data_IF_361896113674
#
_entry.id   IF_361896113674
#
_cell.length_a   1.000
_cell.length_b   1.000
_cell.length_c   1.000
_cell.angle_alpha   90.00
_cell.angle_beta   90.00
_cell.angle_gamma   90.00
#
_symmetry.space_group_name_H-M   'P 1'
#
loop_
_entity.id
_entity.type
_entity.pdbx_description
1 polymer ?
#
# COMPACT_ATOMS: atom_id res chain seq x y z
N UNK A 1 -22.00 38.19 -17.91
CA UNK A 1 -20.90 37.53 -17.66
C UNK A 1 -21.00 36.69 -16.80
N UNK A 2 -20.84 35.58 -16.76
CA UNK A 2 -20.77 33.70 -16.01
C UNK A 2 -20.07 34.55 -14.65
N UNK A 3 -20.49 33.29 -13.90
CA UNK A 3 -19.95 34.47 -12.57
C UNK A 3 -19.37 32.58 -12.36
N UNK A 4 -17.73 32.68 -12.02
CA UNK A 4 -16.82 32.25 -12.23
C UNK A 4 -17.00 30.83 -11.07
N UNK A 5 -16.75 29.72 -11.65
CA UNK A 5 -17.42 28.21 -10.66
C UNK A 5 -16.57 28.53 -8.87
N UNK A 6 -16.95 28.17 -8.50
CA UNK A 6 -16.66 28.43 -6.93
C UNK A 6 -16.06 26.74 -6.66
N UNK A 7 -14.97 27.14 -6.47
CA UNK A 7 -13.58 26.11 -6.40
C UNK A 7 -14.32 25.21 -5.24
N UNK A 8 -15.05 25.55 -4.03
CA UNK A 8 -15.53 25.04 -2.74
C UNK A 8 -16.44 24.22 -3.33
N UNK A 9 -17.64 24.50 -4.43
CA UNK A 9 -18.54 23.46 -4.82
C UNK A 9 -17.57 22.43 -5.59
N UNK A 10 -16.84 23.19 -6.18
CA UNK A 10 -16.22 21.75 -7.05
C UNK A 10 -15.56 20.74 -6.18
N UNK A 11 -15.23 20.60 -4.82
CA UNK A 11 -14.47 20.09 -4.20
C UNK A 11 -15.35 19.19 -3.89
N UNK A 12 -16.20 19.77 -3.26
CA UNK A 12 -17.22 18.77 -3.10
C UNK A 12 -18.58 18.38 -4.03
N UNK A 13 -18.76 18.46 -5.31
CA UNK A 13 -18.98 18.03 -6.69
C UNK A 13 -17.93 16.57 -6.42
N UNK A 14 -16.76 17.10 -6.48
CA UNK A 14 -16.00 15.96 -6.46
C UNK A 14 -15.86 14.47 -5.59
N UNK A 15 -16.17 15.19 -4.33
CA UNK A 15 -16.43 13.92 -3.16
C UNK A 15 -17.64 13.41 -3.38
N UNK A 16 -18.54 14.22 -3.58
CA UNK A 16 -20.20 13.64 -3.58
C UNK A 16 -19.76 12.31 -4.87
N UNK A 17 -19.16 12.66 -5.97
CA UNK A 17 -19.89 11.73 -7.59
C UNK A 17 -18.44 11.03 -7.00
N UNK A 18 -17.41 10.90 -6.36
CA UNK A 18 -16.63 9.34 -6.00
C UNK A 18 -17.05 8.55 -5.21
N UNK A 19 -17.98 9.36 -4.12
CA UNK A 19 -18.76 8.58 -3.03
C UNK A 19 -19.80 7.94 -3.72
N UNK A 20 -21.00 8.22 -4.78
CA UNK A 20 -21.31 7.72 -5.71
C UNK A 20 -21.31 6.62 -7.03
N UNK A 21 -20.17 7.06 -7.42
CA UNK A 21 -19.71 5.82 -8.19
C UNK A 21 -18.90 5.01 -7.22
N UNK A 22 -18.59 5.08 -6.50
CA UNK A 22 -18.47 3.43 -5.69
C UNK A 22 -19.10 2.95 -4.86
N UNK A 23 -20.37 3.36 -4.69
CA UNK A 23 -22.08 2.88 -3.94
C UNK A 23 -22.42 1.84 -5.45
N UNK A 24 -22.40 2.92 -6.59
CA UNK A 24 -23.58 2.42 -7.36
C UNK A 24 -22.68 1.98 -9.00
N UNK A 25 -21.69 2.36 -9.03
CA UNK A 25 -20.69 1.88 -10.46
C UNK A 25 -20.90 3.67 -10.92
N UNK A 26 -19.99 3.38 -11.62
CA UNK A 26 -19.84 4.67 -13.06
C UNK A 26 -21.11 4.16 -13.42
N UNK A 27 -21.65 3.75 -14.91
CA UNK A 27 -22.74 3.28 -15.34
C UNK A 27 -24.00 3.77 -14.08
N UNK A 28 -24.12 3.22 -12.89
CA UNK A 28 -25.34 3.31 -12.09
C UNK A 28 -25.78 4.56 -11.38
N UNK A 29 -24.80 5.37 -11.23
CA UNK A 29 -24.52 6.78 -10.87
C UNK A 29 -25.35 7.57 -11.53
N UNK A 30 -26.14 8.66 -10.85
CA UNK A 30 -27.02 9.72 -11.34
C UNK A 30 -26.27 10.81 -10.85
N UNK A 31 -26.39 12.01 -11.81
CA UNK A 31 -25.69 13.68 -11.63
C UNK A 31 -27.02 14.24 -10.87
N UNK A 32 -28.55 13.60 -10.59
CA UNK A 32 -29.31 14.24 -9.53
C UNK A 32 -28.28 13.80 -8.33
N UNK A 33 -28.51 12.57 -8.03
CA UNK A 33 -28.05 11.96 -6.49
C UNK A 33 -26.48 12.85 -6.28
N UNK A 34 -25.43 12.91 -7.27
CA UNK A 34 -24.51 13.62 -6.71
C UNK A 34 -24.59 14.74 -6.60
N UNK A 35 -25.89 15.67 -7.35
CA UNK A 35 -25.56 17.02 -6.66
C UNK A 35 -26.51 17.04 -5.69
N UNK A 36 -27.84 15.89 -5.30
CA UNK A 36 -28.44 16.28 -4.01
C UNK A 36 -27.29 16.23 -2.78
N UNK A 37 -26.67 15.76 -3.22
CA UNK A 37 -25.38 15.04 -2.15
C UNK A 37 -24.57 16.14 -1.83
N UNK A 38 -24.30 17.04 -2.20
CA UNK A 38 -23.46 18.48 -1.93
C UNK A 38 -24.56 19.33 -1.90
N UNK A 39 -25.97 19.35 -1.96
CA UNK A 39 -26.51 20.73 -1.81
C UNK A 39 -26.50 21.37 -3.52
N UNK A 40 -26.42 21.01 -4.23
CA UNK A 40 -25.90 21.87 -6.14
C UNK A 40 -27.03 21.37 -6.71
N UNK A 41 -27.44 22.25 -7.82
CA UNK A 41 -28.34 22.36 -8.56
C UNK A 41 -27.81 21.07 -9.85
N UNK A 42 -28.65 20.76 -10.79
CA UNK A 42 -28.34 19.71 -11.92
C UNK A 42 -27.61 20.50 -12.76
N UNK A 43 -27.80 21.83 -13.12
CA UNK A 43 -27.73 22.69 -13.85
C UNK A 43 -26.41 23.47 -13.34
N UNK A 44 -25.72 23.63 -12.03
CA UNK A 44 -24.99 23.63 -11.02
C UNK A 44 -23.43 22.50 -11.59
N UNK A 45 -24.07 21.27 -11.47
CA UNK A 45 -23.25 20.05 -12.36
C UNK A 45 -22.35 21.00 -13.57
N UNK A 46 -23.28 20.71 -14.65
CA UNK A 46 -22.54 21.45 -15.94
C UNK A 46 -21.72 22.87 -15.77
N UNK A 47 -21.78 23.45 -15.03
CA UNK A 47 -20.36 24.38 -15.03
C UNK A 47 -19.13 23.83 -14.56
N UNK A 48 -19.47 22.61 -13.93
CA UNK A 48 -18.19 22.36 -13.66
C UNK A 48 -17.28 20.83 -14.20
N UNK A 49 -18.50 20.38 -15.35
CA UNK A 49 -18.46 19.15 -15.98
C UNK A 49 -19.58 18.85 -17.08
N UNK A 50 -18.94 18.56 -18.27
CA UNK A 50 -19.36 17.85 -18.90
C UNK A 50 -20.62 16.73 -19.20
N UNK A 51 -20.27 15.60 -18.23
CA UNK A 51 -20.70 14.63 -17.95
C UNK A 51 -20.37 14.05 -16.51
N UNK A 52 -20.67 13.24 -16.20
CA UNK A 52 -20.11 12.19 -14.51
C UNK A 52 -18.76 11.77 -15.50
N UNK A 53 -18.90 10.98 -16.43
CA UNK A 53 -17.93 10.20 -17.32
C UNK A 53 -16.49 11.35 -17.30
N UNK A 54 -16.88 12.84 -17.75
CA UNK A 54 -15.73 13.18 -18.22
C UNK A 54 -15.28 14.11 -16.26
N UNK A 55 -16.17 14.02 -15.76
CA UNK A 55 -15.21 14.03 -14.17
C UNK A 55 -14.94 13.26 -13.34
N UNK A 56 -15.12 12.24 -13.89
CA UNK A 56 -14.50 11.00 -13.32
C UNK A 56 -13.18 10.65 -14.11
N UNK A 57 -13.30 11.19 -14.90
CA UNK A 57 -11.78 11.03 -16.14
C UNK A 57 -10.52 12.07 -15.53
N UNK A 58 -11.59 13.06 -15.15
CA UNK A 58 -10.65 13.87 -14.48
C UNK A 58 -9.75 13.37 -12.99
N UNK A 59 -10.16 12.82 -12.30
CA UNK A 59 -10.03 12.00 -11.46
C UNK A 59 -9.38 10.72 -11.42
N UNK A 60 -9.62 10.21 -12.55
CA UNK A 60 -8.51 9.32 -12.80
C UNK A 60 -7.03 9.75 -13.55
N UNK A 61 -7.37 11.09 -14.19
CA UNK A 61 -6.13 11.90 -14.65
C UNK A 61 -4.83 12.08 -13.88
N UNK A 62 -5.88 12.78 -12.28
CA UNK A 62 -5.23 13.24 -11.40
C UNK A 62 -4.44 11.71 -10.51
N UNK A 63 -5.32 10.87 -10.49
CA UNK A 63 -4.61 9.82 -9.74
C UNK A 63 -3.39 9.02 -10.36
N UNK A 64 -3.35 8.88 -12.06
CA UNK A 64 -2.62 8.58 -12.84
C UNK A 64 -1.43 9.40 -12.84
N UNK A 65 -1.75 10.52 -12.45
CA UNK A 65 -0.37 11.61 -13.16
C UNK A 65 0.30 11.80 -11.52
N UNK A 66 -0.11 11.63 -10.43
CA UNK A 66 0.33 11.51 -9.03
C UNK A 66 1.62 10.19 -9.35
N UNK A 67 0.22 8.93 -9.51
CA UNK A 67 1.24 7.71 -9.80
C UNK A 67 3.10 8.17 -11.01
N UNK A 68 2.32 8.58 -12.06
CA UNK A 68 3.67 8.71 -12.98
C UNK A 68 4.72 9.52 -12.20
N UNK A 69 4.74 10.38 -11.51
CA UNK A 69 5.38 11.66 -10.37
C UNK A 69 6.05 10.76 -9.53
N UNK A 70 5.29 10.33 -8.42
CA UNK A 70 5.98 9.43 -7.85
C UNK A 70 6.75 8.18 -8.47
N UNK A 71 6.78 7.50 -9.64
CA UNK A 71 7.58 6.50 -9.97
C UNK A 71 9.03 6.88 -10.90
N UNK A 72 8.74 8.41 -11.39
CA UNK A 72 9.41 9.08 -11.88
C UNK A 72 10.64 9.33 -10.58
N UNK A 73 10.16 9.68 -9.92
CA UNK A 73 10.95 9.99 -8.21
C UNK A 73 11.62 9.32 -7.86
N UNK A 74 11.31 7.85 -8.32
CA UNK A 74 11.99 6.62 -7.90
C UNK A 74 12.85 6.34 -8.23
N UNK A 75 12.53 6.04 -10.11
CA UNK A 75 13.85 6.06 -11.19
C UNK A 75 14.95 6.79 -10.58
N UNK A 76 14.49 8.63 -10.73
CA UNK A 76 15.73 9.19 -10.41
C UNK A 76 16.60 9.26 -8.79
N UNK A 77 15.73 8.98 -7.82
CA UNK A 77 16.60 8.18 -6.59
C UNK A 77 17.53 6.87 -7.22
N UNK A 78 17.13 6.10 -7.62
CA UNK A 78 17.64 5.04 -7.88
C UNK A 78 19.13 5.43 -8.74
N UNK A 79 18.93 6.29 -9.39
CA UNK A 79 19.93 6.45 -10.59
C UNK A 79 20.91 7.14 -10.21
N UNK A 80 20.24 8.07 -9.06
CA UNK A 80 21.55 8.89 -8.13
C UNK A 80 22.11 8.29 -7.56
N UNK A 81 21.57 7.43 -7.16
CA UNK A 81 22.11 5.75 -6.13
C UNK A 81 23.38 5.43 -6.66
N UNK A 82 22.65 4.47 -7.93
CA UNK A 82 23.57 3.90 -8.68
C UNK A 82 25.04 4.74 -9.13
N UNK A 83 24.77 5.60 -9.89
CA UNK A 83 25.90 6.64 -10.24
C UNK A 83 26.70 7.16 -8.61
N UNK A 84 26.31 6.79 -8.05
CA UNK A 84 27.00 6.87 -6.44
C UNK A 84 27.92 6.31 -6.07
N UNK A 85 27.20 5.31 -5.86
CA UNK A 85 27.45 3.71 -4.94
C UNK A 85 28.34 2.79 -6.03
N UNK A 86 27.61 3.07 -7.92
CA UNK A 86 28.01 1.88 -8.46
C UNK A 86 26.99 0.60 -8.08
N UNK A 87 27.38 -0.47 -9.25
CA UNK A 87 25.66 -1.23 -9.07
C UNK A 87 26.32 -2.38 -7.60
N UNK A 88 25.20 -2.78 -7.17
CA UNK A 88 25.23 -3.96 -6.13
C UNK A 88 25.94 -5.13 -6.93
N UNK A 89 26.68 -5.66 -5.77
CA UNK A 89 27.41 -6.96 -6.29
C UNK A 89 26.64 -8.10 -5.11
N UNK A 90 26.77 -9.12 -5.36
CA UNK A 90 26.06 -10.62 -5.14
C UNK A 90 26.68 -10.77 -3.48
N UNK A 91 28.30 -10.47 -3.22
CA UNK A 91 28.48 -9.63 -1.83
C UNK A 91 27.80 -8.79 -0.99
N UNK A 92 27.39 -7.79 -1.98
CA UNK A 92 26.48 -6.44 -1.00
C UNK A 92 25.28 -7.14 -0.17
N UNK A 93 24.23 -8.36 -1.15
CA UNK A 93 23.40 -8.81 -0.59
C UNK A 93 23.70 -9.75 0.45
N UNK A 94 24.58 -10.78 0.38
CA UNK A 94 25.03 -11.62 1.29
C UNK A 94 25.48 -11.40 2.39
N UNK A 95 26.30 -10.70 2.77
CA UNK A 95 27.18 -9.21 4.23
C UNK A 95 26.17 -8.35 4.34
N UNK A 96 25.46 -7.65 3.56
CA UNK A 96 24.15 -6.89 3.60
C UNK A 96 25.22 -5.69 4.19
N UNK A 97 25.65 -5.28 3.36
CA UNK A 97 26.71 -3.55 3.03
C UNK A 97 25.86 -2.86 3.32
N UNK A 98 26.23 -1.62 3.86
CA UNK A 98 25.67 -0.65 4.53
C UNK A 98 24.87 0.38 3.15
N UNK A 99 25.18 0.31 1.77
CA UNK A 99 25.40 0.42 0.84
C UNK A 99 24.20 -0.21 0.09
N UNK A 100 24.00 -1.69 0.61
CA UNK A 100 22.75 -2.56 0.24
C UNK A 100 21.78 -2.35 1.03
N UNK A 101 21.84 -1.89 2.33
CA UNK A 101 21.05 -1.06 3.08
C UNK A 101 19.99 0.18 3.41
N UNK A 102 21.06 0.47 2.89
CA UNK A 102 20.93 2.22 2.69
C UNK A 102 19.66 2.09 1.48
N UNK A 103 19.46 1.58 0.19
CA UNK A 103 18.83 1.11 -1.00
C UNK A 103 17.45 0.10 -0.36
N UNK A 104 17.46 -0.52 0.57
CA UNK A 104 16.53 -1.12 1.45
C UNK A 104 15.31 -0.05 1.84
N UNK A 105 16.15 0.78 2.40
CA UNK A 105 15.40 1.57 3.24
C UNK A 105 14.95 2.44 2.12
N UNK A 106 15.27 3.23 1.20
CA UNK A 106 14.87 4.19 0.00
C UNK A 106 14.09 3.67 -0.59
N UNK A 107 14.19 2.08 -0.98
CA UNK A 107 12.90 1.60 -1.35
C UNK A 107 11.79 1.04 -0.80
N UNK A 108 11.95 0.73 0.13
CA UNK A 108 10.97 0.74 1.76
C UNK A 108 10.03 2.32 1.76
N UNK A 109 11.14 3.44 2.04
CA UNK A 109 9.92 4.46 1.84
C UNK A 109 9.22 4.81 0.26
N UNK A 110 9.96 4.69 -0.62
CA UNK A 110 9.44 4.06 -2.30
C UNK A 110 7.80 3.70 -1.97
N UNK A 111 8.16 2.28 -1.50
CA UNK A 111 6.82 1.58 -1.30
C UNK A 111 5.78 1.83 -0.08
N UNK A 112 6.12 2.89 0.86
CA UNK A 112 5.07 3.41 1.31
C UNK A 112 4.31 4.40 0.89
N UNK A 113 5.09 5.93 -0.15
CA UNK A 113 4.73 6.74 -1.11
C UNK A 113 3.63 6.20 -1.94
N UNK A 114 3.58 4.97 -2.35
CA UNK A 114 2.61 3.80 -3.12
C UNK A 114 1.67 3.54 -2.50
N UNK A 115 1.56 3.06 -1.12
CA UNK A 115 0.60 2.75 -0.66
C UNK A 115 -0.28 4.09 0.02
N UNK A 116 0.56 5.15 0.40
CA UNK A 116 -0.28 6.39 0.83
C UNK A 116 -1.07 6.92 -0.53
N UNK A 117 -0.45 6.84 -1.62
CA UNK A 117 -1.20 7.42 -2.94
C UNK A 117 -2.73 6.36 -3.07
N UNK A 118 -2.40 5.06 -3.17
CA UNK A 118 -3.31 3.85 -2.85
C UNK A 118 -4.75 4.27 -2.03
N UNK A 119 -4.03 4.99 -0.96
CA UNK A 119 -5.16 4.85 0.42
C UNK A 119 -6.01 6.09 -0.05
N UNK A 120 -5.14 7.45 -0.60
CA UNK A 120 -5.77 8.50 -0.88
C UNK A 120 -6.72 8.31 -2.26
N UNK A 121 -6.46 7.35 -2.87
CA UNK A 121 -7.16 7.19 -4.58
C UNK A 121 -8.05 6.35 -4.30
N UNK A 122 -8.16 5.31 -2.54
CA UNK A 122 -8.60 3.80 -3.09
C UNK A 122 -9.96 3.89 -3.32
N UNK A 123 -11.27 4.18 -3.49
CA UNK A 123 -11.79 4.96 -3.71
C UNK A 123 -12.58 4.83 -5.55
N UNK A 124 -11.21 5.61 -6.14
CA UNK A 124 -10.72 5.64 -7.44
C UNK A 124 -10.33 4.30 -8.54
N UNK A 125 -9.35 3.43 -7.17
CA UNK A 125 -8.84 2.11 -7.47
C UNK A 125 -10.28 1.51 -7.78
N UNK A 126 -10.87 1.45 -6.66
CA UNK A 126 -12.22 0.76 -6.24
C UNK A 126 -13.22 1.00 -7.13
N UNK A 127 -13.39 1.55 -8.29
CA UNK A 127 -14.57 2.00 -9.31
C UNK A 127 -13.53 1.22 -10.43
N UNK A 128 -12.21 1.70 -11.19
CA UNK A 128 -11.55 1.77 -11.88
C UNK A 128 -11.99 -0.43 -11.56
N UNK A 129 -11.37 -0.76 -10.74
CA UNK A 129 -11.43 -2.42 -10.98
C UNK A 129 -13.03 -3.09 -10.62
N UNK A 130 -14.34 -2.27 -10.38
CA UNK A 130 -15.33 -2.79 -9.61
C UNK A 130 -16.39 -1.91 -10.50
N UNK A 131 -16.68 -0.86 -10.52
CA UNK A 131 -17.31 0.08 -11.55
C UNK A 131 -17.38 0.77 -12.33
N UNK A 132 -16.31 0.01 -13.26
CA UNK A 132 -16.70 0.44 -14.75
C UNK A 132 -16.72 -0.33 -15.48
N UNK A 133 -17.21 -1.04 -15.37
CA UNK A 133 -18.16 -2.35 -16.16
C UNK A 133 -18.69 -1.74 -16.95
N UNK A 134 -18.42 -1.85 -18.56
CA UNK A 134 -19.61 -1.71 -19.55
C UNK A 134 -18.95 0.36 -19.80
N UNK A 135 -17.83 0.61 -19.43
CA UNK A 135 -17.18 2.02 -19.70
C UNK A 135 -16.29 1.86 -20.38
N UNK A 136 -15.59 2.98 -21.17
CA UNK A 136 -14.13 2.83 -21.51
C UNK A 136 -13.21 3.15 -20.51
N UNK A 137 -13.19 2.95 -19.24
CA UNK A 137 -12.53 2.68 -18.33
C UNK A 137 -12.08 1.84 -17.76
N UNK A 138 -12.95 0.48 -18.32
CA UNK A 138 -12.95 -0.95 -18.04
C UNK A 138 -11.29 -1.50 -18.43
N UNK A 139 -10.93 -1.59 -19.35
CA UNK A 139 -9.44 -1.87 -19.60
C UNK A 139 -8.88 -1.10 -19.12
N UNK A 140 -8.70 0.26 -18.37
CA UNK A 140 -7.35 1.41 -17.87
C UNK A 140 -6.57 0.49 -16.98
N UNK A 141 -7.34 0.15 -16.00
CA UNK A 141 -6.21 -0.54 -14.76
C UNK A 141 -5.60 -2.25 -15.46
N UNK A 142 -6.13 -2.43 -16.12
CA UNK A 142 -5.49 -3.72 -16.88
C UNK A 142 -4.35 -3.47 -17.22
N UNK A 143 -4.53 -2.40 -18.38
CA UNK A 143 -3.44 -1.79 -19.01
C UNK A 143 -2.31 -1.54 -18.30
N UNK A 144 -2.43 -0.41 -17.30
CA UNK A 144 -1.49 0.00 -15.87
C UNK A 144 -1.11 -1.65 -15.50
N UNK A 145 -1.78 -2.15 -15.11
CA UNK A 145 -1.13 -3.09 -14.29
C UNK A 145 -0.21 -4.02 -15.47
N UNK A 146 -0.59 -4.65 -16.72
CA UNK A 146 0.15 -4.98 -17.79
C UNK A 146 1.48 -4.14 -18.20
N UNK A 147 1.37 -3.05 -17.95
CA UNK A 147 2.92 -1.98 -18.19
C UNK A 147 3.78 -2.80 -16.59
N UNK A 148 3.54 -2.24 -15.88
CA UNK A 148 4.05 -2.14 -14.53
C UNK A 148 4.37 -3.92 -14.13
N UNK A 149 3.96 -4.95 -14.34
CA UNK A 149 4.01 -6.23 -14.28
C UNK A 149 5.93 -6.13 -14.96
N UNK A 150 5.36 -5.91 -16.59
CA UNK A 150 6.27 -5.96 -17.66
C UNK A 150 7.68 -5.35 -16.89
N UNK A 151 7.38 -4.16 -16.64
CA UNK A 151 8.80 -3.15 -16.00
C UNK A 151 9.34 -3.64 -14.58
N UNK A 152 8.42 -4.65 -14.20
CA UNK A 152 8.94 -4.93 -13.08
C UNK A 152 9.94 -6.34 -13.50
N UNK A 153 8.92 -7.04 -14.38
CA UNK A 153 9.72 -8.29 -14.40
C UNK A 153 11.01 -8.44 -15.61
N UNK A 154 11.19 -6.97 -16.10
CA UNK A 154 12.68 -6.74 -16.70
C UNK A 154 13.29 -6.50 -15.48
N UNK A 155 13.09 -5.52 -14.64
CA UNK A 155 14.25 -4.49 -13.31
C UNK A 155 14.78 -6.33 -13.14
N UNK A 156 13.80 -7.34 -12.49
CA UNK A 156 14.25 -8.88 -11.92
C UNK A 156 14.95 -9.43 -12.78
N UNK A 157 15.18 -9.63 -14.18
CA UNK A 157 15.66 -10.13 -15.32
C UNK A 157 17.02 -9.49 -15.34
N UNK A 158 17.23 -8.56 -15.14
CA UNK A 158 18.63 -7.86 -15.11
C UNK A 158 19.71 -8.48 -13.46
N UNK A 159 18.58 -7.59 -12.70
CA UNK A 159 19.48 -8.67 -11.15
C UNK A 159 19.77 -9.84 -11.10
N UNK A 160 18.62 -10.60 -11.55
CA UNK A 160 19.09 -11.87 -12.05
C UNK A 160 20.71 -12.33 -12.70
N UNK A 161 20.79 -11.64 -13.94
CA UNK A 161 21.85 -11.10 -14.62
C UNK A 161 22.34 -10.72 -13.83
N UNK A 162 22.92 -10.13 -12.77
CA UNK A 162 24.19 -9.70 -12.13
C UNK A 162 24.49 -10.16 -10.59
N UNK A 163 23.05 -11.78 -11.10
CA UNK A 163 23.57 -12.31 -9.73
C UNK A 163 23.23 -11.77 -8.20
N UNK A 164 22.36 -10.91 -8.28
CA UNK A 164 22.04 -10.30 -7.18
C UNK A 164 20.43 -10.57 -6.43
N UNK A 165 19.61 -11.11 -7.34
CA UNK A 165 18.25 -11.94 -7.47
C UNK A 165 18.69 -13.49 -7.64
N UNK A 166 17.79 -14.49 -7.23
CA UNK A 166 17.67 -15.76 -7.40
C UNK A 166 17.45 -15.97 -9.14
N UNK A 167 17.78 -16.98 -9.43
CA UNK A 167 17.33 -17.23 -10.95
C UNK A 167 16.67 -18.04 -11.18
N UNK A 168 16.24 -19.41 -10.47
CA UNK A 168 15.21 -19.97 -9.93
C UNK A 168 13.55 -19.85 -10.38
N UNK A 169 13.44 -18.61 -10.10
CA UNK A 169 12.11 -18.07 -10.31
C UNK A 169 11.97 -17.06 -11.78
N UNK A 170 10.76 -17.26 -12.52
CA UNK A 170 10.76 -16.69 -13.55
C UNK A 170 10.21 -15.01 -13.39
N UNK A 171 11.10 -14.30 -13.90
CA UNK A 171 10.95 -12.81 -13.62
C UNK A 171 9.27 -12.18 -13.67
N UNK A 172 8.54 -12.56 -14.49
CA UNK A 172 6.92 -12.47 -14.65
C UNK A 172 6.56 -12.94 -13.49
N UNK A 173 6.40 -14.31 -12.94
CA UNK A 173 6.36 -14.28 -11.60
C UNK A 173 6.39 -13.68 -10.52
N UNK A 174 7.90 -12.82 -10.11
CA UNK A 174 7.93 -11.71 -9.16
C UNK A 174 7.22 -10.29 -9.63
N UNK A 175 7.62 -10.34 -10.80
CA UNK A 175 6.36 -8.61 -11.40
C UNK A 175 5.40 -9.25 -10.85
N UNK A 176 4.45 -10.41 -11.64
CA UNK A 176 3.31 -10.39 -11.05
C UNK A 176 2.74 -9.91 -9.06
N UNK A 177 3.64 -10.75 -8.66
CA UNK A 177 3.39 -11.01 -7.42
C UNK A 177 3.52 -9.38 -6.19
N UNK A 178 4.73 -8.63 -7.27
CA UNK A 178 4.90 -7.25 -6.15
C UNK A 178 3.73 -6.71 -6.80
N UNK A 179 3.44 -6.32 -8.52
CA UNK A 179 1.93 -5.72 -8.67
C UNK A 179 0.65 -6.37 -8.17
N UNK A 180 0.52 -7.44 -8.26
CA UNK A 180 -0.79 -8.17 -7.68
C UNK A 180 -1.07 -7.54 -6.49
N UNK A 181 0.26 -7.49 -5.82
CA UNK A 181 -0.02 -7.43 -4.08
C UNK A 181 -0.37 -5.79 -3.69
N UNK A 182 0.07 -4.95 -4.63
CA UNK A 182 -0.15 -3.57 -4.62
C UNK A 182 -1.47 -3.38 -4.76
N UNK A 183 -1.97 -4.16 -6.17
CA UNK A 183 -3.45 -3.93 -6.69
C UNK A 183 -4.39 -4.42 -5.51
N UNK A 184 -4.26 -5.68 -4.94
CA UNK A 184 -4.87 -6.26 -4.00
C UNK A 184 -5.13 -5.26 -2.78
N UNK A 185 -4.06 -4.92 -2.24
CA UNK A 185 -3.94 -4.07 -1.13
C UNK A 185 -4.80 -2.53 -1.50
N UNK A 186 -4.76 -1.94 -3.07
CA UNK A 186 -5.24 -0.83 -2.61
C UNK A 186 -7.18 -1.65 -2.51
N UNK A 187 -7.75 -2.62 -3.35
CA UNK A 187 -8.62 -2.81 -3.69
C UNK A 187 -9.09 -3.27 -1.85
N UNK A 188 -8.41 -3.70 -0.97
CA UNK A 188 -8.94 -3.99 0.25
C UNK A 188 -8.78 -2.59 1.22
N UNK A 189 -7.99 -1.86 0.82
CA UNK A 189 -8.27 -0.30 1.22
C UNK A 189 -9.49 0.30 1.25
N UNK A 190 -10.05 0.10 -0.09
CA UNK A 190 -11.14 0.82 -0.69
C UNK A 190 -12.10 0.15 0.51
N UNK A 191 -12.07 -0.89 1.25
CA UNK A 191 -13.52 -1.43 2.69
C UNK A 191 -12.66 -1.19 3.50
N UNK A 192 -11.39 -0.66 3.96
CA UNK A 192 -11.46 -0.09 5.05
C UNK A 192 -12.25 0.88 6.22
N UNK A 193 -12.71 1.49 7.14
CA UNK A 193 -13.00 2.45 7.62
C UNK A 193 -12.13 3.25 8.13
N UNK A 194 -10.65 3.23 8.52
CA UNK A 194 -9.93 3.74 8.99
C UNK A 194 -8.59 3.26 8.29
N UNK A 195 -7.34 4.08 7.94
CA UNK A 195 -6.19 3.67 7.64
C UNK A 195 -5.48 3.04 8.55
N UNK A 196 -5.16 1.74 7.45
CA UNK A 196 -4.34 1.10 8.42
C UNK A 196 -2.61 1.68 8.64
N UNK A 197 -1.89 1.05 9.57
CA UNK A 197 -0.27 1.57 9.42
C UNK A 197 0.33 0.99 8.10
N UNK A 198 0.61 2.02 7.48
CA UNK A 198 1.17 2.03 5.77
C UNK A 198 2.66 1.79 5.97
N UNK A 199 3.05 2.24 7.03
CA UNK A 199 4.54 2.05 7.48
C UNK A 199 4.98 0.66 7.37
N UNK A 200 3.83 0.13 8.39
CA UNK A 200 4.32 -1.22 8.97
C UNK A 200 4.06 -2.21 7.23
N UNK A 201 2.72 -1.84 6.95
CA UNK A 201 2.72 -2.36 5.21
C UNK A 201 3.79 -2.54 4.78
N UNK A 202 4.52 -1.64 3.95
CA UNK A 202 5.86 -1.23 3.35
C UNK A 202 6.80 -1.74 4.25
N UNK A 203 7.16 -1.93 5.16
CA UNK A 203 8.37 -2.95 5.83
C UNK A 203 8.19 -3.99 5.65
N UNK A 204 6.46 -4.75 5.65
CA UNK A 204 6.49 -6.26 5.89
C UNK A 204 6.23 -6.78 4.29
N UNK A 205 5.46 -6.05 3.24
CA UNK A 205 5.65 -6.28 1.77
C UNK A 205 7.51 -6.36 1.45
N UNK A 206 8.18 -5.11 1.59
CA UNK A 206 9.47 -4.62 1.32
C UNK A 206 10.02 -6.54 2.20
N UNK A 207 10.37 -6.70 3.05
CA UNK A 207 10.67 -7.60 4.01
C UNK A 207 10.47 -9.35 3.24
N UNK A 208 9.44 -9.52 2.89
CA UNK A 208 8.70 -10.45 1.94
C UNK A 208 9.31 -10.39 0.62
N UNK A 209 9.51 -9.62 -0.32
CA UNK A 209 9.50 -9.64 -1.94
C UNK A 209 10.97 -9.92 -1.28
N UNK A 210 11.72 -9.32 -0.57
CA UNK A 210 13.62 -9.04 -0.25
C UNK A 210 13.81 -10.31 -0.27
N UNK A 211 13.82 -11.02 0.97
CA UNK A 211 13.12 -12.52 1.76
C UNK A 211 13.49 -13.34 0.17
N UNK A 212 12.43 -13.29 -0.34
CA UNK A 212 11.84 -13.87 -1.51
C UNK A 212 12.66 -14.62 -2.75
N UNK A 213 13.16 -13.07 -3.04
CA UNK A 213 13.88 -12.77 -3.96
C UNK A 213 15.19 -12.81 -3.86
N UNK A 214 15.84 -13.11 -2.68
CA UNK A 214 17.27 -13.40 -2.24
C UNK A 214 17.54 -14.90 -3.01
N UNK A 215 19.32 -14.59 -3.60
CA UNK A 215 19.58 -16.01 -4.02
C UNK A 215 19.70 -16.74 -2.95
N UNK A 216 19.70 -18.60 -2.98
CA UNK A 216 19.95 -19.52 -1.71
C UNK A 216 21.05 -19.32 -0.79
N UNK A 217 20.70 -19.38 0.37
CA UNK A 217 21.83 -19.14 1.18
C UNK A 217 22.47 -17.65 1.88
N UNK A 218 21.55 -16.68 1.31
CA UNK A 218 21.50 -15.40 2.13
C UNK A 218 20.23 -14.57 2.49
N UNK A 219 19.99 -15.68 3.00
CA UNK A 219 18.07 -15.92 3.46
C UNK A 219 18.48 -15.46 5.58
N UNK A 220 18.82 -14.51 5.63
CA UNK A 220 18.76 -14.68 7.68
C UNK A 220 17.80 -14.89 8.21
N UNK A 221 18.25 -16.33 9.24
CA UNK A 221 17.47 -16.92 9.90
C UNK A 221 16.95 -15.66 10.94
N UNK A 222 15.22 -15.62 10.63
CA UNK A 222 14.76 -14.99 11.24
C UNK A 222 14.91 -14.66 12.51
N UNK A 223 14.80 -13.16 13.58
CA UNK A 223 15.48 -13.23 14.66
C UNK A 223 14.81 -13.74 15.74
N UNK A 224 15.13 -14.42 16.51
CA UNK A 224 14.86 -15.46 17.42
C UNK A 224 14.67 -14.27 18.59
N UNK A 225 12.77 -14.50 18.63
CA UNK A 225 12.28 -13.52 19.90
C UNK A 225 12.51 -13.77 20.87
N UNK A 226 12.92 -12.61 21.84
CA UNK A 226 14.06 -12.50 23.19
C UNK A 226 13.00 -13.80 23.87
N UNK A 227 13.80 -15.04 24.51
CA UNK A 227 13.08 -15.88 25.32
C UNK A 227 12.63 -14.44 26.78
N UNK A 228 11.28 -14.79 26.65
CA UNK A 228 10.57 -13.89 27.92
C UNK A 228 11.66 -14.60 29.63
N UNK A 229 12.13 -13.78 29.54
CA UNK A 229 13.12 -14.09 30.52
C UNK A 229 11.61 -14.20 31.93
N UNK A 230 11.69 -16.03 32.38
CA UNK A 230 11.00 -16.62 33.38
C UNK A 230 11.05 -15.97 34.46
N UNK A 231 10.31 -14.89 35.28
CA UNK A 231 10.12 -14.44 36.29
C UNK A 231 10.85 -15.67 37.72
N UNK A 232 11.39 -15.37 38.37
CA UNK A 232 11.97 -15.89 39.88
C UNK A 232 10.79 -16.19 40.27
N UNK A 233 10.48 -17.92 40.42
CA UNK A 233 9.04 -17.71 41.40
C UNK A 233 9.49 -17.62 42.78
N UNK A 234 8.62 -16.07 43.00
CA UNK A 234 8.49 -16.21 44.88
C UNK A 234 8.43 -17.60 45.18
N UNK A 235 9.18 -17.97 46.70
CA UNK A 235 9.11 -19.24 47.16
C UNK A 235 7.91 -18.90 48.11
N UNK A 236 7.06 -19.83 48.26
CA UNK A 236 5.44 -19.96 48.80
C UNK A 236 6.00 -19.99 50.30
N UNK A 237 5.61 -19.26 50.91
CA UNK A 237 5.61 -18.51 52.67
C UNK A 237 4.94 -19.99 53.25
N UNK A 238 5.61 -20.67 53.56
CA UNK A 238 5.37 -21.64 54.70
C UNK A 238 4.40 -21.53 56.06
N UNK A 239 3.46 -21.82 55.81
CA UNK A 239 1.95 -21.75 56.86
C UNK A 239 2.65 -22.08 57.80
N UNK A 240 2.91 -21.71 59.22
CA UNK A 240 2.94 -21.85 60.33
C UNK A 240 1.53 -22.54 61.24
N UNK A 241 2.12 -23.40 61.33
CA UNK A 241 0.43 -24.40 62.31
C UNK A 241 0.15 -23.54 63.82
N UNK A 242 -0.63 -22.86 63.96
CA UNK A 242 -0.73 -22.24 65.66
C UNK A 242 -1.69 -23.35 66.05
N UNK A 243 -0.83 -24.18 66.97
CA UNK A 243 -1.35 -24.94 67.95
C UNK A 243 -2.22 -24.05 68.90
N UNK A 244 -3.44 -24.28 68.99
CA UNK A 244 -4.65 -24.25 70.56
C UNK A 244 -4.04 -24.98 71.46
N UNK A 245 -3.81 -24.19 72.77
CA UNK A 245 -3.85 -25.11 73.84
C UNK A 245 -5.08 -24.56 74.44
N UNK A 246 -5.66 -25.87 74.64
CA UNK A 246 -6.76 -25.74 75.71
C UNK A 246 -6.68 -26.23 76.78
N UNK A 247 -6.48 -25.33 78.23
CA UNK A 247 -6.87 -25.12 79.38
C UNK A 247 -8.58 -25.57 79.75
N UNK A 248 -8.91 -26.28 79.98
CA UNK A 248 -9.68 -27.04 81.05
C UNK A 248 -9.56 -26.23 82.50
N UNK A 249 -10.34 -25.69 83.18
CA UNK A 249 -10.58 -25.03 84.46
C UNK A 249 -12.06 -25.13 84.98
N UNK A 250 -12.70 -26.60 85.53
CA UNK A 250 -13.71 -26.01 86.55
C UNK A 250 -13.15 -26.13 87.73
N UNK A 251 -14.47 -25.83 88.48
CA UNK A 251 -15.45 -26.46 88.88
C UNK A 251 -16.66 -25.82 88.50
#
# INVERSE_FOLDING_TARGET
MARPADPHARAALIAAARAEFVKKGLRGARIEDITAACGLSKGAFYLHAASKEALFAEVVTEFSSAMDELIERRMKQMECFFTEHGPLEARDVAERSERYERLVEMNTEADLGTLELMWAYRDVVHVLMRGSQGTEFESLMWGVVDREVTRVSQEFQRLQADHVSRADVPPTVIGSLIVGTYVLLAQQMSQMAQKPDLGEWARSIHRLIREGSMPPGCVTPAPVAPKKKTSPRRPKARALSRTRSTSRSGP
#
